data_IF_102385408432
#
_entry.id   IF_102385408432
#
_cell.length_a   1.000
_cell.length_b   1.000
_cell.length_c   1.000
_cell.angle_alpha   90.00
_cell.angle_beta   90.00
_cell.angle_gamma   90.00
#
_symmetry.space_group_name_H-M   'P 1'
#
loop_
_entity.id
_entity.type
_entity.pdbx_description
1 polymer ?
#
# COMPACT_ATOMS: atom_id res chain seq x y z
N UNK A 1 8.96 -8.69 -9.38
CA UNK A 1 10.01 -7.53 -10.06
C UNK A 1 10.54 -6.90 -8.86
N UNK A 2 12.38 -6.72 -8.85
CA UNK A 2 12.50 -5.58 -7.34
C UNK A 2 13.23 -4.45 -8.13
N UNK A 3 12.74 -3.09 -7.90
CA UNK A 3 13.37 -1.89 -7.97
C UNK A 3 14.23 -1.63 -7.03
N UNK A 4 15.66 -1.41 -7.38
CA UNK A 4 16.58 -0.47 -6.32
C UNK A 4 16.27 0.95 -6.95
N UNK A 5 16.42 1.63 -5.62
CA UNK A 5 16.43 3.18 -5.98
C UNK A 5 16.98 4.00 -4.82
N UNK A 6 18.40 4.23 -4.96
CA UNK A 6 18.99 5.05 -4.01
C UNK A 6 19.34 3.77 -2.71
N UNK A 7 18.56 4.12 -1.42
CA UNK A 7 18.42 3.29 -0.43
C UNK A 7 17.54 2.29 -0.18
N UNK A 8 16.46 2.27 -0.99
CA UNK A 8 15.35 1.72 -0.92
C UNK A 8 15.69 0.45 -1.99
N UNK A 9 14.28 -0.84 -1.64
CA UNK A 9 14.58 -2.14 -2.57
C UNK A 9 13.14 -2.24 -2.47
N UNK A 10 12.37 -1.79 -3.22
CA UNK A 10 10.89 -2.36 -3.90
C UNK A 10 10.56 -3.52 -4.25
N UNK A 11 9.91 -4.09 -3.79
CA UNK A 11 9.53 -5.73 -4.50
C UNK A 11 7.80 -5.17 -4.91
N UNK A 12 7.80 -5.40 -6.37
CA UNK A 12 6.51 -5.64 -6.64
C UNK A 12 5.50 -7.07 -7.44
N UNK A 13 5.22 -7.91 -6.83
CA UNK A 13 4.66 -8.91 -6.90
C UNK A 13 3.28 -9.12 -7.82
N UNK A 14 3.29 -9.55 -8.87
CA UNK A 14 1.73 -9.90 -8.92
C UNK A 14 1.41 -11.40 -8.92
N UNK A 15 0.57 -11.81 -7.87
CA UNK A 15 0.26 -13.02 -7.49
C UNK A 15 -1.11 -13.81 -8.09
N UNK A 16 -1.09 -14.47 -9.03
CA UNK A 16 -1.90 -15.49 -9.48
C UNK A 16 -2.18 -16.56 -8.80
N UNK A 17 -3.64 -16.89 -8.15
CA UNK A 17 -4.07 -17.80 -6.99
C UNK A 17 -5.21 -18.58 -8.20
N UNK A 18 -4.94 -20.25 -7.56
CA UNK A 18 -5.43 -21.18 -8.71
C UNK A 18 -7.38 -21.06 -8.76
N UNK A 19 -7.92 -20.06 -8.03
CA UNK A 19 -9.27 -19.36 -7.96
C UNK A 19 -9.75 -18.34 -9.49
N UNK A 20 -8.68 -18.04 -9.96
CA UNK A 20 -8.58 -16.98 -10.53
C UNK A 20 -8.36 -15.73 -9.81
N UNK A 21 -8.18 -15.18 -9.12
CA UNK A 21 -7.84 -14.10 -8.19
C UNK A 21 -6.05 -13.43 -8.65
N UNK A 22 -6.26 -12.22 -8.88
CA UNK A 22 -5.25 -11.96 -8.73
C UNK A 22 -4.61 -10.85 -7.61
N UNK A 23 -3.71 -10.65 -6.91
CA UNK A 23 -3.15 -10.32 -5.99
C UNK A 23 -1.82 -9.20 -6.46
N UNK A 24 -2.14 -8.11 -5.55
CA UNK A 24 -0.70 -7.29 -6.59
C UNK A 24 -0.13 -6.91 -4.64
N UNK A 25 1.16 -7.00 -4.85
CA UNK A 25 1.39 -6.84 -3.30
C UNK A 25 3.00 -6.13 -3.83
N UNK A 26 2.93 -4.77 -3.23
CA UNK A 26 4.49 -4.00 -3.10
C UNK A 26 4.89 -3.98 -1.67
N UNK A 27 5.95 -4.34 -1.57
CA UNK A 27 7.08 -4.56 -0.48
C UNK A 27 8.22 -3.31 -0.23
N UNK A 28 8.52 -2.51 0.68
CA UNK A 28 8.93 -1.70 0.52
C UNK A 28 10.55 -2.53 1.81
N UNK A 29 11.64 -2.39 1.22
CA UNK A 29 12.84 -2.60 2.31
C UNK A 29 14.00 -2.22 1.66
N UNK A 30 14.95 -2.51 2.49
CA UNK A 30 16.57 -1.70 2.19
C UNK A 30 16.87 -0.93 3.41
N UNK A 31 17.61 0.07 3.13
CA UNK A 31 18.18 1.32 4.00
C UNK A 31 17.36 2.32 4.08
N UNK A 32 16.57 3.01 5.60
CA UNK A 32 15.62 3.87 5.65
C UNK A 32 16.75 5.44 5.01
N UNK A 33 16.10 6.62 4.79
CA UNK A 33 16.76 7.76 4.15
C UNK A 33 16.84 8.61 5.96
N UNK A 34 17.71 8.84 6.14
CA UNK A 34 18.20 9.64 7.41
C UNK A 34 18.77 10.65 7.63
N UNK A 35 18.35 11.74 8.79
CA UNK A 35 19.35 12.87 8.77
C UNK A 35 19.54 12.22 10.80
N UNK A 36 21.20 13.38 10.40
CA UNK A 36 21.97 13.92 11.67
C UNK A 36 20.74 14.50 12.88
N UNK A 37 20.67 13.94 14.13
CA UNK A 37 19.89 14.00 14.91
C UNK A 37 20.24 15.46 15.71
N UNK A 38 19.38 16.27 16.16
CA UNK A 38 18.93 17.27 16.53
C UNK A 38 17.72 17.81 17.72
N UNK A 39 17.36 18.15 18.38
CA UNK A 39 16.63 18.40 19.20
C UNK A 39 15.46 18.89 18.43
N UNK A 40 15.23 19.95 17.29
CA UNK A 40 14.54 19.93 16.21
C UNK A 40 13.78 19.12 15.50
N UNK A 41 14.63 17.76 15.03
CA UNK A 41 14.18 16.50 14.49
C UNK A 41 13.07 15.83 15.30
N UNK A 42 12.94 16.18 16.46
CA UNK A 42 11.88 15.51 17.16
C UNK A 42 10.32 15.70 16.63
N UNK A 43 10.09 16.20 16.02
CA UNK A 43 8.78 17.13 15.06
C UNK A 43 8.93 16.21 14.28
N UNK A 44 9.91 15.76 13.34
CA UNK A 44 9.82 15.28 12.19
C UNK A 44 10.15 13.95 11.48
N UNK A 45 10.37 13.22 13.23
CA UNK A 45 10.73 11.71 12.63
C UNK A 45 11.40 11.32 14.45
N UNK A 46 11.94 10.15 14.12
CA UNK A 46 12.46 9.10 15.71
C UNK A 46 13.99 9.72 15.90
N UNK A 47 14.04 9.32 16.89
CA UNK A 47 15.57 9.32 17.25
C UNK A 47 15.84 7.47 17.05
N UNK A 48 16.63 6.87 16.25
CA UNK A 48 16.92 5.81 16.03
C UNK A 48 18.35 5.20 17.03
N UNK A 49 19.19 6.30 16.20
CA UNK A 49 20.45 6.01 17.25
C UNK A 49 21.28 7.13 17.67
N UNK A 50 22.53 7.48 18.57
CA UNK A 50 22.72 8.84 19.21
C UNK A 50 22.83 9.96 17.91
N UNK A 51 23.06 10.12 17.18
CA UNK A 51 23.14 10.87 16.23
C UNK A 51 22.22 11.05 15.03
N UNK A 52 21.27 9.75 14.89
CA UNK A 52 20.46 9.95 13.89
C UNK A 52 19.26 9.62 13.90
N UNK A 53 18.57 10.14 12.87
CA UNK A 53 16.59 10.27 12.73
C UNK A 53 16.26 9.84 11.46
N UNK A 54 15.44 9.10 11.90
CA UNK A 54 14.53 7.67 11.04
C UNK A 54 13.48 8.98 11.47
N UNK A 55 13.30 9.71 9.36
CA UNK A 55 12.75 10.78 9.49
C UNK A 55 11.23 10.17 8.74
N UNK A 56 10.26 11.01 9.05
CA UNK A 56 8.82 10.44 8.58
C UNK A 56 8.43 10.65 7.46
N UNK A 57 7.72 9.94 6.93
CA UNK A 57 7.68 9.89 5.15
C UNK A 57 6.59 9.09 5.16
N UNK A 58 5.92 9.38 3.83
CA UNK A 58 5.00 8.52 3.40
C UNK A 58 5.56 7.95 1.78
N UNK A 59 4.80 6.64 2.17
CA UNK A 59 5.02 5.42 0.81
C UNK A 59 3.85 5.39 -0.05
N UNK A 60 4.05 5.86 -1.85
CA UNK A 60 2.97 6.47 -1.96
C UNK A 60 2.65 5.44 -3.26
N UNK A 61 2.21 4.84 -3.63
CA UNK A 61 1.78 3.88 -4.96
C UNK A 61 0.82 3.89 -5.77
N UNK A 62 0.86 4.23 -7.22
CA UNK A 62 -0.34 3.99 -7.97
C UNK A 62 0.14 3.28 -9.01
N UNK A 63 -1.13 2.02 -9.54
CA UNK A 63 -1.15 1.46 -9.89
C UNK A 63 -2.38 1.64 -11.59
N UNK A 64 -2.37 1.42 -12.32
CA UNK A 64 -3.36 1.13 -13.47
C UNK A 64 -3.96 0.34 -13.50
N UNK A 65 -5.17 -0.34 -13.01
CA UNK A 65 -5.72 -1.62 -13.59
C UNK A 65 -6.65 -1.03 -14.64
N UNK A 66 -6.74 -1.97 -15.39
CA UNK A 66 -7.15 -1.57 -16.98
C UNK A 66 -8.25 -3.11 -16.82
N UNK A 67 -9.51 -3.02 -16.27
CA UNK A 67 -10.24 -4.12 -16.37
C UNK A 67 -11.22 -4.74 -17.43
N UNK A 68 -11.20 -5.34 -18.59
CA UNK A 68 -11.98 -5.61 -19.06
C UNK A 68 -12.82 -6.86 -18.98
N UNK A 69 -13.93 -6.86 -17.92
CA UNK A 69 -14.59 -7.84 -17.42
C UNK A 69 -15.62 -8.39 -18.15
N UNK A 70 -15.14 -9.31 -18.91
CA UNK A 70 -16.24 -10.42 -20.52
C UNK A 70 -16.47 -8.78 -21.35
N UNK A 71 -15.29 -8.62 -21.63
CA UNK A 71 -14.90 -7.05 -23.10
C UNK A 71 -14.98 -5.65 -22.30
N UNK A 72 -14.63 -5.10 -22.87
CA UNK A 72 -14.51 -3.06 -22.46
C UNK A 72 -15.60 -2.15 -22.45
N UNK A 73 -16.95 -3.02 -22.66
CA UNK A 73 -17.89 -2.19 -22.25
C UNK A 73 -18.59 -2.66 -21.00
N UNK A 74 -17.70 -2.01 -19.73
CA UNK A 74 -18.06 -2.07 -18.38
C UNK A 74 -18.88 -1.11 -17.32
N UNK A 75 -19.07 -1.09 -16.45
CA UNK A 75 -20.02 -0.49 -15.40
C UNK A 75 -19.07 -0.61 -14.19
N UNK A 76 -19.41 0.43 -13.13
CA UNK A 76 -18.64 0.45 -11.61
C UNK A 76 -20.19 -0.05 -10.89
N UNK A 77 -20.17 -0.73 -10.11
CA UNK A 77 -21.23 -0.96 -9.05
C UNK A 77 -20.23 -0.86 -7.65
N UNK A 78 -21.07 -0.52 -6.57
CA UNK A 78 -20.67 -0.73 -5.12
C UNK A 78 -21.87 -1.30 -3.76
N UNK A 79 -21.39 -2.42 -3.58
CA UNK A 79 -22.24 -2.74 -2.67
C UNK A 79 -22.06 -2.61 -1.02
N UNK A 80 -22.69 -2.40 0.35
CA UNK A 80 -22.51 -2.01 0.95
C UNK A 80 -24.18 -2.84 1.80
N UNK A 81 -23.44 -3.20 3.20
CA UNK A 81 -24.11 -3.93 4.24
C UNK A 81 -25.30 -3.42 5.26
N UNK A 82 -26.11 -3.18 4.89
CA UNK A 82 -26.55 -2.37 6.27
C UNK A 82 -28.05 -3.05 6.75
N UNK A 83 -28.02 -2.39 7.98
CA UNK A 83 -28.84 -3.16 9.40
C UNK A 83 -30.17 -2.84 8.61
N UNK A 84 -30.98 -3.88 8.62
CA UNK A 84 -32.86 -3.81 8.40
C UNK A 84 -33.19 -5.04 9.35
N UNK A 85 -34.15 -3.64 10.06
CA UNK A 85 -35.40 -4.72 10.82
C UNK A 85 -36.31 -5.38 9.57
N UNK A 86 -36.76 -6.98 9.56
CA UNK A 86 -37.64 -7.22 8.89
C UNK A 86 -38.46 -8.22 9.74
N UNK A 87 -39.56 -8.02 9.10
CA UNK A 87 -41.09 -8.83 9.85
C UNK A 87 -40.74 -10.21 9.15
N UNK A 88 -40.43 -11.58 9.49
CA UNK A 88 -40.31 -12.91 8.65
C UNK A 88 -41.76 -13.16 8.43
N UNK A 89 -42.03 -13.72 7.58
CA UNK A 89 -43.79 -14.00 7.59
C UNK A 89 -44.20 -15.65 8.03
N UNK A 90 -43.12 -15.99 8.79
CA UNK A 90 -42.92 -17.63 9.48
C UNK A 90 -42.96 -17.46 10.89
#
# INVERSE_FOLDING_TARGET
SIMVVGNYDYVLDFIFHQNGALETRLMSTGYIQSNFYRTVERDFGVKIQETITGNLHHHMFNLKADLDVSGTSNRYETLDIQRMDATLSW
#
